data_IF_293689705220
#
_entry.id   IF_293689705220
#
_cell.length_a   1.000
_cell.length_b   1.000
_cell.length_c   1.000
_cell.angle_alpha   90.00
_cell.angle_beta   90.00
_cell.angle_gamma   90.00
#
_symmetry.space_group_name_H-M   'P 1'
#
loop_
_entity.id
_entity.type
_entity.pdbx_description
1 polymer ?
#
# COMPACT_ATOMS: atom_id res chain seq x y z
N UNK A 1 -104.26 16.06 36.66
CA UNK A 1 -104.00 16.92 36.27
C UNK A 1 -102.59 17.95 36.94
N UNK A 2 -102.08 18.28 35.88
CA UNK A 2 -100.80 18.91 36.04
C UNK A 2 -99.66 18.37 36.69
N UNK A 3 -98.67 17.74 35.80
CA UNK A 3 -97.02 17.99 36.33
C UNK A 3 -96.79 19.04 36.32
N UNK A 4 -95.51 19.62 37.20
CA UNK A 4 -94.52 20.12 36.53
C UNK A 4 -92.81 19.64 37.81
N UNK A 5 -91.81 19.28 36.69
CA UNK A 5 -90.77 19.32 36.74
C UNK A 5 -89.66 19.23 38.03
N UNK A 6 -89.05 18.33 37.81
CA UNK A 6 -87.19 18.30 37.85
C UNK A 6 -86.83 19.25 39.12
N UNK A 7 -85.93 18.66 39.84
CA UNK A 7 -84.28 18.81 40.13
C UNK A 7 -83.79 17.60 41.29
N UNK A 8 -82.82 17.17 40.50
CA UNK A 8 -81.19 16.75 41.22
C UNK A 8 -80.85 17.71 42.71
N UNK A 9 -80.69 16.16 43.23
CA UNK A 9 -79.83 16.13 44.46
C UNK A 9 -79.09 14.76 44.87
N UNK A 10 -77.53 14.94 44.72
CA UNK A 10 -76.89 14.67 44.92
C UNK A 10 -76.51 13.48 46.12
N UNK A 11 -76.64 12.68 46.54
CA UNK A 11 -76.18 12.20 47.82
C UNK A 11 -75.34 11.50 47.77
N UNK A 12 -74.50 12.16 49.00
CA UNK A 12 -73.00 11.05 49.64
C UNK A 12 -73.04 9.37 49.64
N UNK A 13 -71.95 9.26 49.37
CA UNK A 13 -71.52 7.18 49.54
C UNK A 13 -71.63 7.19 51.14
N UNK A 14 -71.88 5.66 51.38
CA UNK A 14 -70.44 5.17 51.67
C UNK A 14 -70.24 3.60 51.11
N UNK A 15 -68.93 3.96 51.15
CA UNK A 15 -67.89 2.54 50.87
C UNK A 15 -68.37 1.36 50.33
N UNK A 16 -67.80 0.31 49.70
CA UNK A 16 -67.31 -0.61 49.18
C UNK A 16 -66.11 -1.50 50.06
N UNK A 17 -65.94 -2.77 50.17
CA UNK A 17 -65.38 -3.46 50.79
C UNK A 17 -63.88 -3.91 49.68
N UNK A 18 -62.93 -3.89 50.75
CA UNK A 18 -61.47 -4.33 49.93
C UNK A 18 -61.48 -5.76 50.25
N UNK A 19 -61.08 -6.26 49.53
CA UNK A 19 -60.45 -7.85 49.37
C UNK A 19 -59.17 -7.93 49.67
N UNK A 20 -59.02 -9.33 50.38
CA UNK A 20 -57.68 -9.82 51.11
C UNK A 20 -56.44 -8.94 50.31
N UNK A 21 -55.78 -8.95 51.28
CA UNK A 21 -53.93 -8.45 51.31
C UNK A 21 -53.44 -10.10 50.83
N UNK A 22 -53.07 -9.97 49.54
CA UNK A 22 -51.97 -10.85 48.99
C UNK A 22 -50.77 -10.35 49.49
N UNK A 23 -50.10 -11.57 50.64
CA UNK A 23 -48.58 -11.20 50.98
C UNK A 23 -47.26 -11.09 50.31
N UNK A 24 -46.80 -9.97 49.85
CA UNK A 24 -45.58 -10.11 49.16
C UNK A 24 -44.39 -11.05 49.21
N UNK A 25 -44.11 -12.21 48.29
CA UNK A 25 -43.51 -12.74 48.28
C UNK A 25 -42.12 -12.79 48.42
N UNK A 26 -41.07 -12.35 49.38
CA UNK A 26 -39.58 -12.23 49.24
C UNK A 26 -38.82 -12.66 48.07
N UNK A 27 -38.49 -12.22 47.12
CA UNK A 27 -37.50 -12.49 46.08
C UNK A 27 -36.18 -12.18 47.02
N UNK A 28 -35.69 -13.41 46.85
CA UNK A 28 -34.13 -13.36 46.99
C UNK A 28 -33.40 -12.22 46.17
N UNK A 29 -32.20 -11.57 47.12
CA UNK A 29 -31.49 -10.40 46.29
C UNK A 29 -30.66 -11.38 44.98
N UNK A 30 -30.90 -10.69 44.03
CA UNK A 30 -29.47 -11.46 42.72
C UNK A 30 -28.28 -11.16 43.55
N UNK A 31 -27.36 -12.62 43.60
CA UNK A 31 -25.84 -12.62 43.72
C UNK A 31 -25.22 -11.45 43.35
N UNK A 32 -24.44 -11.05 44.23
CA UNK A 32 -23.42 -9.79 43.81
C UNK A 32 -22.58 -10.17 42.99
N UNK A 33 -22.63 -9.47 41.65
CA UNK A 33 -21.72 -9.68 40.45
C UNK A 33 -20.49 -9.76 40.94
N UNK A 34 -19.64 -10.80 40.27
CA UNK A 34 -18.19 -11.05 40.59
C UNK A 34 -17.11 -9.53 40.77
N UNK A 35 -17.38 -9.43 41.66
CA UNK A 35 -16.00 -7.86 41.72
C UNK A 35 -14.66 -8.48 41.07
N UNK A 36 -14.53 -7.84 39.58
CA UNK A 36 -13.44 -8.09 38.97
C UNK A 36 -12.30 -7.36 39.57
N UNK A 37 -11.28 -8.57 39.85
CA UNK A 37 -10.41 -8.28 40.33
C UNK A 37 -9.29 -6.95 39.69
N UNK A 38 -8.64 -6.20 40.94
CA UNK A 38 -7.58 -4.86 40.58
C UNK A 38 -7.03 -5.88 39.27
N UNK A 39 -6.80 -5.06 38.28
CA UNK A 39 -5.93 -5.79 37.47
C UNK A 39 -4.04 -5.54 37.40
N UNK A 40 -3.74 -6.11 37.74
CA UNK A 40 -2.57 -6.84 37.80
C UNK A 40 -1.44 -5.65 36.83
N UNK A 41 0.00 -5.54 37.62
CA UNK A 41 0.74 -4.62 36.45
C UNK A 41 0.77 -5.03 35.76
N UNK A 42 0.87 -6.40 35.03
CA UNK A 42 1.20 -6.72 33.30
C UNK A 42 -0.25 -6.19 32.71
N UNK A 43 -1.88 -6.54 33.35
CA UNK A 43 -2.64 -5.98 33.02
C UNK A 43 -2.08 -4.62 32.32
N UNK A 44 -1.92 -3.65 33.45
CA UNK A 44 -1.66 -1.95 33.40
C UNK A 44 -0.80 -1.97 32.16
N UNK A 45 0.38 -2.64 31.95
CA UNK A 45 1.41 -2.37 31.06
C UNK A 45 1.23 -2.97 29.74
N UNK A 46 -0.25 -3.86 29.43
CA UNK A 46 -0.58 -4.36 28.16
C UNK A 46 -1.74 -3.14 27.10
N UNK A 47 -1.89 -2.24 28.11
CA UNK A 47 -2.80 -1.21 27.69
C UNK A 47 -1.80 -0.29 26.59
N UNK A 48 -0.78 0.41 26.59
CA UNK A 48 -0.04 0.66 25.89
C UNK A 48 0.13 0.16 24.65
N UNK A 49 0.33 -1.52 24.76
CA UNK A 49 1.10 -2.28 23.79
C UNK A 49 -0.45 -2.18 22.61
N UNK A 50 -1.37 -2.39 23.56
CA UNK A 50 -2.82 -2.23 22.32
C UNK A 50 -2.99 -0.74 21.67
N UNK A 51 -2.58 0.29 22.23
CA UNK A 51 -2.64 1.57 21.41
C UNK A 51 -1.74 1.33 20.44
N UNK A 52 -0.51 1.08 20.60
CA UNK A 52 0.61 1.44 19.99
C UNK A 52 -0.12 0.44 18.54
N UNK A 53 -0.43 -0.96 18.81
CA UNK A 53 -1.19 -1.65 17.79
C UNK A 53 -1.88 -1.12 16.76
N UNK A 54 -3.21 -0.68 17.52
CA UNK A 54 -4.56 0.40 16.78
C UNK A 54 -3.30 1.76 15.60
N UNK A 55 -2.45 2.24 16.70
CA UNK A 55 -1.71 3.36 15.76
C UNK A 55 -0.91 2.74 14.56
N UNK A 56 -0.01 2.15 14.44
CA UNK A 56 0.34 0.86 13.55
C UNK A 56 -0.09 0.11 12.64
N UNK A 57 -1.69 0.22 12.33
CA UNK A 57 -2.80 -0.05 11.79
C UNK A 57 -3.08 0.98 10.65
N UNK A 58 -2.76 2.17 11.03
CA UNK A 58 -3.31 3.57 10.47
C UNK A 58 -2.41 3.18 8.76
N UNK A 59 -1.04 3.75 9.12
CA UNK A 59 -0.05 3.09 7.60
C UNK A 59 -0.48 1.86 6.70
N UNK A 60 -1.49 0.67 7.35
CA UNK A 60 -1.31 -0.63 6.60
C UNK A 60 -2.99 0.15 5.66
N UNK A 61 -3.50 0.91 6.61
CA UNK A 61 -5.21 1.11 5.96
C UNK A 61 -4.68 1.99 4.66
N UNK A 62 -4.10 3.02 5.12
CA UNK A 62 -3.53 4.21 4.38
C UNK A 62 -2.95 3.71 3.10
N UNK A 63 -1.87 2.53 3.48
CA UNK A 63 -1.75 1.93 2.04
C UNK A 63 -2.33 1.00 1.00
N UNK A 64 -3.66 0.61 1.70
CA UNK A 64 -4.25 -0.13 1.31
C UNK A 64 -5.30 0.32 0.53
N UNK A 65 -5.48 1.72 0.59
CA UNK A 65 -6.16 2.80 0.16
C UNK A 65 -5.38 3.24 -1.21
N UNK A 66 -4.38 3.91 -1.19
CA UNK A 66 -3.43 3.89 -2.10
C UNK A 66 -3.31 3.09 -2.60
N UNK A 67 -3.12 2.01 -2.63
CA UNK A 67 -3.01 0.99 -3.54
C UNK A 67 -4.06 0.55 -4.29
N UNK A 68 -5.71 0.93 -4.18
CA UNK A 68 -6.64 0.23 -4.69
C UNK A 68 -7.25 2.07 -5.28
N UNK A 69 -7.39 3.01 -4.54
CA UNK A 69 -7.92 3.96 -4.94
C UNK A 69 -7.04 4.91 -6.32
N UNK A 70 -5.60 4.71 -6.06
CA UNK A 70 -4.80 5.41 -6.76
C UNK A 70 -4.50 5.15 -8.04
N UNK A 71 -5.82 5.36 -8.88
CA UNK A 71 -5.27 5.03 -10.57
C UNK A 71 -4.13 6.37 -11.04
N UNK A 72 -2.75 5.56 -10.56
CA UNK A 72 -1.42 6.16 -11.61
C UNK A 72 -2.12 5.85 -12.62
N UNK A 73 -1.86 6.95 -13.88
CA UNK A 73 -1.75 7.02 -15.29
C UNK A 73 -0.59 6.70 -15.60
N UNK A 74 0.10 5.87 -14.92
CA UNK A 74 0.90 5.17 -15.09
C UNK A 74 0.79 3.44 -16.12
N UNK A 75 1.98 3.20 -16.93
CA UNK A 75 2.09 2.29 -18.20
C UNK A 75 1.81 1.02 -17.42
N UNK A 76 1.82 0.76 -16.35
CA UNK A 76 2.59 -0.22 -15.47
C UNK A 76 0.71 -1.31 -15.58
N UNK A 77 0.02 -0.94 -15.99
CA UNK A 77 -1.79 -1.70 -15.91
C UNK A 77 -1.56 -2.56 -17.23
N UNK A 78 -0.93 -1.94 -18.45
CA UNK A 78 -0.34 -2.82 -19.82
C UNK A 78 0.59 -4.21 -19.30
N UNK A 79 1.16 -4.26 -18.13
CA UNK A 79 2.08 -5.18 -17.71
C UNK A 79 1.27 -6.16 -16.94
N UNK A 80 -0.45 -6.33 -17.00
CA UNK A 80 -0.93 -7.20 -15.99
C UNK A 80 -0.34 -6.70 -14.97
N UNK A 81 -0.38 -6.29 -13.87
CA UNK A 81 -0.37 -5.57 -12.91
C UNK A 81 -1.16 -5.42 -12.11
N UNK A 82 -2.52 -5.10 -12.39
CA UNK A 82 -3.56 -4.72 -11.67
C UNK A 82 -4.05 -6.02 -10.71
N UNK A 83 -4.19 -7.15 -11.09
CA UNK A 83 -4.34 -8.49 -10.14
C UNK A 83 -3.51 -7.88 -9.07
N UNK A 84 -2.33 -7.99 -9.21
CA UNK A 84 -1.59 -7.46 -8.13
C UNK A 84 -1.87 -6.60 -7.06
N UNK A 85 -2.08 -5.59 -7.37
CA UNK A 85 -2.13 -4.09 -7.02
C UNK A 85 -3.35 -4.66 -6.13
N UNK A 86 -4.77 -4.90 -6.78
CA UNK A 86 -5.81 -5.16 -5.54
C UNK A 86 -5.57 -5.72 -4.78
N UNK A 87 -5.17 -7.25 -5.62
CA UNK A 87 -4.95 -8.62 -4.17
C UNK A 87 -3.92 -7.80 -2.94
N UNK A 88 -3.12 -6.78 -3.33
CA UNK A 88 -2.33 -6.62 -2.12
C UNK A 88 -3.08 -5.50 -1.04
N UNK A 89 -3.84 -4.68 -1.78
CA UNK A 89 -4.90 -3.70 -1.17
C UNK A 89 -5.64 -4.29 -0.28
N UNK A 90 -6.47 -5.08 -1.08
CA UNK A 90 -6.97 -6.23 -0.18
C UNK A 90 -6.24 -7.31 0.40
N UNK A 91 -5.64 -7.79 0.59
CA UNK A 91 -4.71 -8.51 1.83
C UNK A 91 -4.27 -7.02 2.80
N UNK A 92 -3.86 -5.86 2.61
CA UNK A 92 -3.34 -5.06 3.24
C UNK A 92 -4.68 -4.41 4.29
N UNK A 93 -6.25 -4.15 3.75
CA UNK A 93 -7.44 -4.28 3.88
C UNK A 93 -7.41 -5.45 5.60
N UNK A 94 -7.08 -6.48 4.99
CA UNK A 94 -7.57 -8.07 5.92
C UNK A 94 -6.69 -7.94 6.97
N UNK A 95 -5.82 -7.89 6.85
CA UNK A 95 -4.70 -7.70 7.91
C UNK A 95 -4.76 -6.26 8.61
N UNK A 96 -5.37 -5.39 8.63
CA UNK A 96 -5.90 -4.37 9.63
C UNK A 96 -6.95 -5.10 10.11
N UNK A 97 -7.98 -5.33 9.57
CA UNK A 97 -9.31 -5.73 10.14
C UNK A 97 -8.58 -7.23 11.12
N UNK A 98 -8.08 -8.20 11.10
CA UNK A 98 -7.77 -8.99 11.61
C UNK A 98 -6.72 -8.63 12.49
N UNK A 99 -5.86 -7.59 12.62
CA UNK A 99 -5.26 -7.12 13.90
C UNK A 99 -6.15 -6.39 14.78
N UNK A 100 -6.70 -5.66 14.22
CA UNK A 100 -7.58 -4.75 15.52
C UNK A 100 -9.00 -5.83 15.98
N UNK A 101 -8.99 -7.16 15.37
CA UNK A 101 -9.96 -7.93 15.89
C UNK A 101 -9.21 -9.05 16.72
N UNK A 102 -7.88 -9.27 16.89
CA UNK A 102 -7.05 -10.05 17.84
C UNK A 102 -6.65 -9.23 19.05
N UNK A 103 -6.67 -7.74 18.44
CA UNK A 103 -6.04 -6.93 19.83
C UNK A 103 -7.86 -6.84 20.79
N UNK A 104 -8.96 -6.78 20.19
CA UNK A 104 -9.99 -6.85 20.76
C UNK A 104 -10.55 -7.97 21.71
N UNK A 105 -10.01 -9.12 21.22
CA UNK A 105 -10.43 -10.42 21.73
C UNK A 105 -9.39 -10.49 23.14
N UNK A 106 -11.01 -10.80 24.21
CA UNK A 106 -10.14 -11.06 25.28
C UNK A 106 -10.67 -12.41 25.73
N UNK A 107 -11.26 -13.31 25.47
CA UNK A 107 -11.61 -14.56 25.46
C UNK A 107 -10.62 -15.64 25.09
N UNK A 108 -10.13 -16.53 26.46
CA UNK A 108 -8.87 -17.07 25.77
C UNK A 108 -9.10 -18.40 25.07
N UNK A 109 -10.16 -19.09 24.97
CA UNK A 109 -10.95 -19.67 23.66
C UNK A 109 -10.31 -19.71 22.71
N UNK A 110 -10.59 -17.94 22.06
CA UNK A 110 -10.35 -17.27 20.51
C UNK A 110 -8.40 -16.74 20.44
N UNK A 111 -7.97 -16.52 21.50
CA UNK A 111 -6.77 -16.26 21.57
C UNK A 111 -5.85 -16.33 21.12
N UNK A 112 -5.34 -17.81 20.98
CA UNK A 112 -4.51 -19.12 20.61
C UNK A 112 -4.84 -18.84 18.98
N UNK A 113 -6.24 -19.42 18.15
CA UNK A 113 -6.47 -19.29 17.11
C UNK A 113 -6.32 -17.99 16.51
N UNK A 114 -6.64 -17.08 16.89
CA UNK A 114 -6.92 -15.60 16.48
C UNK A 114 -5.05 -15.31 16.56
N UNK A 115 -4.46 -15.45 17.04
CA UNK A 115 -2.59 -15.30 17.24
C UNK A 115 -2.54 -16.03 15.80
N UNK A 116 -2.57 -17.53 15.83
CA UNK A 116 -2.40 -18.27 14.47
C UNK A 116 -2.31 -17.76 13.38
N UNK A 117 -4.01 -17.25 13.12
CA UNK A 117 -4.21 -16.82 11.86
C UNK A 117 -3.56 -15.45 11.55
N UNK A 118 -3.14 -14.90 12.66
CA UNK A 118 -2.22 -13.18 12.16
C UNK A 118 -1.44 -13.53 12.08
N UNK A 119 -0.23 -14.16 12.69
CA UNK A 119 1.19 -15.30 12.40
C UNK A 119 1.10 -15.44 11.07
N UNK A 120 0.23 -16.53 10.55
CA UNK A 120 0.14 -16.85 9.59
C UNK A 120 -0.10 -15.53 8.57
N UNK A 121 -0.78 -14.53 8.50
CA UNK A 121 -1.22 -13.31 7.90
C UNK A 121 0.67 -13.18 7.24
N UNK A 122 1.26 -12.56 8.40
CA UNK A 122 2.07 -11.84 8.83
C UNK A 122 3.15 -12.05 7.72
N UNK A 123 3.39 -14.08 8.01
CA UNK A 123 4.56 -14.68 7.17
C UNK A 123 3.72 -14.59 5.82
N UNK A 124 2.77 -14.51 5.39
CA UNK A 124 2.20 -14.36 3.61
C UNK A 124 2.86 -12.64 3.08
N UNK A 125 2.65 -11.54 4.13
CA UNK A 125 2.90 -10.33 3.68
C UNK A 125 4.22 -10.61 3.83
N UNK A 126 4.90 -10.67 4.81
CA UNK A 126 6.86 -11.02 4.52
C UNK A 126 7.03 -11.53 3.09
N UNK A 127 6.56 -12.41 3.01
CA UNK A 127 7.06 -13.38 1.52
C UNK A 127 6.98 -12.62 0.45
N UNK A 128 5.81 -11.62 0.67
CA UNK A 128 5.25 -10.69 -0.69
C UNK A 128 6.32 -9.56 -0.73
N UNK A 129 6.33 -9.40 0.58
CA UNK A 129 7.04 -8.22 0.79
C UNK A 129 8.81 -8.34 0.04
N UNK A 130 9.16 -9.73 0.67
CA UNK A 130 10.94 -10.11 -0.08
C UNK A 130 10.57 -10.55 -1.60
N UNK A 131 9.07 -11.06 -2.09
CA UNK A 131 9.03 -10.88 -3.49
C UNK A 131 9.37 -10.02 -4.29
N UNK A 132 8.55 -8.64 -3.17
CA UNK A 132 8.72 -7.55 -4.88
C UNK A 132 10.23 -6.91 -4.52
N UNK A 133 10.51 -6.96 -3.13
CA UNK A 133 12.37 -6.35 -3.50
C UNK A 133 13.35 -7.37 -4.34
N UNK A 134 13.08 -8.51 -4.86
CA UNK A 134 13.85 -9.16 -5.69
C UNK A 134 15.37 -9.57 -5.02
N UNK A 135 15.38 -9.56 -4.03
CA UNK A 135 16.46 -9.50 -3.43
C UNK A 135 17.32 -11.61 -3.71
N UNK A 136 16.45 -12.15 -3.96
CA UNK A 136 17.24 -13.83 -3.89
C UNK A 136 17.47 -14.01 -5.28
N UNK A 137 18.76 -14.81 -5.64
CA UNK A 137 19.39 -14.89 -6.60
C UNK A 137 18.57 -15.93 -7.52
N UNK A 138 17.84 -16.51 -6.83
CA UNK A 138 16.52 -17.84 -7.36
C UNK A 138 15.54 -17.62 -8.01
N UNK A 139 15.13 -16.46 -8.58
CA UNK A 139 14.09 -16.03 -9.23
C UNK A 139 13.46 -17.08 -10.25
N UNK A 140 12.89 -17.48 -10.03
CA UNK A 140 12.16 -18.55 -11.05
C UNK A 140 11.05 -17.39 -11.87
N UNK A 141 11.02 -17.37 -13.39
CA UNK A 141 10.50 -16.66 -13.91
C UNK A 141 8.92 -16.73 -13.95
N UNK A 142 8.14 -17.29 -13.01
CA UNK A 142 6.79 -17.19 -12.87
C UNK A 142 6.42 -16.74 -11.71
N UNK A 143 6.89 -15.77 -11.20
CA UNK A 143 6.49 -14.98 -9.64
C UNK A 143 6.15 -13.53 -10.58
N UNK A 144 5.00 -13.13 -10.44
CA UNK A 144 4.40 -11.74 -10.77
C UNK A 144 5.63 -10.77 -10.44
N UNK A 145 5.78 -9.41 -11.11
CA UNK A 145 6.34 -8.67 -10.31
C UNK A 145 7.88 -9.02 -9.82
N UNK A 146 8.15 -9.79 -10.29
CA UNK A 146 9.77 -10.00 -10.36
C UNK A 146 10.53 -9.14 -11.30
N UNK A 147 12.01 -8.78 -10.85
CA UNK A 147 12.77 -8.21 -11.63
C UNK A 147 12.78 -8.68 -13.34
N UNK A 148 13.33 -10.39 -12.88
CA UNK A 148 13.31 -11.50 -14.15
C UNK A 148 12.59 -11.14 -15.45
N UNK A 149 10.98 -11.59 -14.26
CA UNK A 149 9.79 -11.31 -14.88
C UNK A 149 9.49 -10.20 -15.69
N UNK A 150 9.88 -9.06 -14.97
CA UNK A 150 9.47 -7.50 -16.11
C UNK A 150 10.14 -7.75 -16.58
N UNK A 151 11.70 -7.56 -16.80
CA UNK A 151 12.69 -8.03 -17.95
C UNK A 151 11.84 -8.76 -18.82
N UNK A 152 11.54 -9.66 -19.19
CA UNK A 152 11.41 -10.77 -20.00
C UNK A 152 10.02 -10.21 -20.59
N UNK A 153 8.99 -9.82 -19.77
CA UNK A 153 7.30 -8.94 -20.23
C UNK A 153 7.96 -7.95 -21.04
N UNK A 154 8.88 -6.71 -20.77
CA UNK A 154 9.13 -5.68 -21.57
C UNK A 154 9.87 -5.85 -22.33
N UNK A 155 10.70 -7.16 -22.60
CA UNK A 155 11.28 -8.08 -23.34
C UNK A 155 10.77 -8.00 -24.71
N UNK A 156 9.07 -8.23 -24.65
CA UNK A 156 8.61 -8.83 -25.65
C UNK A 156 8.10 -6.97 -26.66
N UNK A 157 7.98 -7.43 -28.01
CA UNK A 157 7.88 -6.31 -28.87
C UNK A 157 6.16 -6.02 -28.96
N UNK A 158 5.46 -6.97 -28.57
CA UNK A 158 4.15 -6.82 -28.87
C UNK A 158 3.43 -5.86 -27.66
N UNK A 159 3.98 -6.18 -26.50
CA UNK A 159 4.01 -5.81 -25.03
C UNK A 159 4.24 -4.05 -25.21
N UNK A 160 5.57 -3.90 -25.60
CA UNK A 160 6.79 -2.86 -25.69
C UNK A 160 5.73 -1.76 -26.65
N UNK A 161 5.26 -2.39 -27.87
CA UNK A 161 4.54 -1.02 -28.49
C UNK A 161 3.43 -0.29 -28.01
N UNK A 162 2.82 -1.45 -27.10
CA UNK A 162 1.59 -0.76 -26.11
C UNK A 162 2.40 -0.02 -24.81
N UNK A 163 3.55 -0.43 -24.22
CA UNK A 163 3.74 0.48 -23.45
C UNK A 163 4.44 1.77 -23.74
N UNK A 164 5.39 1.80 -24.89
CA UNK A 164 5.84 3.21 -25.59
C UNK A 164 4.82 3.86 -26.35
N UNK A 165 4.02 3.82 -26.75
CA UNK A 165 2.34 4.48 -27.13
C UNK A 165 2.19 4.90 -25.85
N UNK A 166 1.83 4.40 -24.07
CA UNK A 166 1.04 4.96 -23.53
C UNK A 166 2.52 5.49 -22.23
N UNK A 167 4.20 6.15 -22.64
CA UNK A 167 4.31 6.62 -21.99
C UNK A 167 4.50 7.98 -22.81
N UNK A 168 4.58 7.55 -24.53
CA UNK A 168 4.34 9.14 -25.12
C UNK A 168 2.58 9.65 -24.87
N UNK A 169 1.91 9.51 -24.51
CA UNK A 169 0.39 9.51 -23.97
C UNK A 169 0.67 10.33 -22.68
N UNK A 170 1.34 9.95 -21.77
CA UNK A 170 1.71 10.20 -20.81
C UNK A 170 2.45 11.70 -20.45
N UNK A 171 2.40 12.26 -21.00
CA UNK A 171 3.58 13.78 -21.34
C UNK A 171 5.08 13.52 -20.14
N UNK A 172 5.23 12.64 -19.65
CA UNK A 172 6.74 12.63 -18.90
C UNK A 172 8.00 13.61 -19.49
N UNK A 173 7.94 13.49 -21.08
CA UNK A 173 9.34 14.19 -21.70
C UNK A 173 8.62 15.86 -21.88
N UNK A 174 7.28 15.68 -21.77
CA UNK A 174 6.82 17.50 -22.46
C UNK A 174 6.53 18.13 -20.51
N UNK A 175 6.18 17.52 -19.37
CA UNK A 175 6.49 18.07 -18.68
C UNK A 175 7.83 17.79 -17.67
N UNK A 176 8.75 17.34 -18.22
CA UNK A 176 10.26 17.32 -18.15
C UNK A 176 10.98 18.62 -18.39
N UNK A 177 10.69 19.36 -19.66
CA UNK A 177 11.02 19.95 -20.71
C UNK A 177 10.49 21.20 -20.03
N UNK A 178 9.35 21.13 -19.97
CA UNK A 178 8.60 22.44 -19.48
C UNK A 178 9.47 23.03 -17.82
N UNK A 179 9.55 21.71 -17.34
CA UNK A 179 10.15 21.62 -15.82
C UNK A 179 11.50 22.57 -15.68
N UNK A 180 12.04 22.10 -16.82
CA UNK A 180 13.80 22.51 -16.90
C UNK A 180 14.32 23.49 -18.05
N UNK A 181 12.79 24.19 -18.75
CA UNK A 181 13.58 25.31 -19.58
C UNK A 181 14.28 26.41 -19.20
N UNK A 182 14.59 26.62 -17.78
CA UNK A 182 15.04 27.42 -17.48
C UNK A 182 16.75 27.20 -16.82
N UNK A 183 17.19 25.73 -17.01
CA UNK A 183 18.08 24.93 -16.19
C UNK A 183 19.48 25.45 -17.49
N UNK A 184 20.78 25.18 -17.03
CA UNK A 184 21.89 25.46 -18.06
C UNK A 184 22.09 23.92 -18.35
N UNK A 185 23.12 23.91 -19.08
CA UNK A 185 23.87 22.32 -19.05
C UNK A 185 24.60 21.73 -17.86
N UNK A 186 24.66 22.39 -17.15
CA UNK A 186 25.52 22.03 -15.33
C UNK A 186 24.15 21.99 -14.64
N UNK A 187 23.61 22.59 -14.27
CA UNK A 187 21.89 22.63 -13.75
C UNK A 187 21.13 21.21 -13.85
N UNK A 188 20.96 21.10 -15.58
CA UNK A 188 20.13 19.74 -15.75
C UNK A 188 20.80 18.56 -15.69
N UNK A 189 22.52 18.35 -15.76
CA UNK A 189 23.07 17.26 -15.28
C UNK A 189 22.95 17.29 -14.24
N UNK A 190 22.95 18.18 -13.24
CA UNK A 190 22.95 17.83 -11.90
C UNK A 190 21.59 17.51 -11.10
N UNK A 191 20.53 17.98 -12.18
CA UNK A 191 19.17 17.62 -11.90
C UNK A 191 19.17 16.05 -11.43
N UNK A 192 17.94 15.66 -10.72
CA UNK A 192 17.46 14.62 -10.06
C UNK A 192 16.64 13.81 -11.06
N UNK A 193 16.51 13.45 -12.38
CA UNK A 193 15.54 12.50 -13.48
C UNK A 193 14.55 10.91 -12.80
N UNK A 194 13.95 11.21 -13.00
CA UNK A 194 13.53 9.55 -13.09
C UNK A 194 14.05 8.56 -14.04
N UNK A 195 14.32 7.37 -13.84
CA UNK A 195 15.07 6.48 -14.41
C UNK A 195 14.71 6.22 -15.58
N UNK A 196 13.16 6.57 -16.34
CA UNK A 196 12.29 6.71 -17.54
C UNK A 196 12.62 8.30 -18.31
N UNK A 197 12.48 9.02 -17.50
CA UNK A 197 12.81 10.22 -18.27
C UNK A 197 14.51 10.89 -18.47
N UNK A 198 15.39 10.00 -17.87
CA UNK A 198 16.64 10.12 -18.33
C UNK A 198 16.91 8.68 -19.80
N UNK A 199 16.29 8.08 -19.94
CA UNK A 199 15.83 6.78 -20.71
C UNK A 199 15.45 7.07 -21.89
N UNK A 200 13.83 7.66 -22.16
CA UNK A 200 12.94 8.04 -22.63
C UNK A 200 13.76 9.62 -23.66
N UNK A 201 13.64 10.40 -22.61
CA UNK A 201 13.55 11.92 -23.23
C UNK A 201 14.62 12.55 -23.10
N UNK A 202 15.99 11.65 -22.78
CA UNK A 202 17.13 12.18 -23.10
C UNK A 202 18.14 11.43 -23.54
N UNK A 203 19.35 11.97 -24.37
CA UNK A 203 20.04 11.18 -25.20
C UNK A 203 21.17 9.98 -24.22
N UNK A 204 21.63 8.91 -24.01
CA UNK A 204 22.82 8.59 -23.73
C UNK A 204 24.22 9.14 -23.48
N UNK A 205 24.80 9.37 -22.39
CA UNK A 205 26.32 10.26 -22.46
C UNK A 205 26.99 9.68 -22.90
N UNK A 206 26.96 8.29 -23.73
CA UNK A 206 27.65 7.84 -24.56
C UNK A 206 27.94 8.53 -26.17
N UNK A 207 26.58 9.29 -26.51
CA UNK A 207 26.56 10.01 -27.89
C UNK A 207 27.42 10.97 -28.30
N UNK A 208 27.45 11.50 -27.00
CA UNK A 208 28.44 12.96 -27.14
C UNK A 208 27.70 14.09 -27.60
N UNK A 209 26.51 14.10 -27.66
CA UNK A 209 25.32 14.83 -27.94
C UNK A 209 25.67 16.50 -26.95
N UNK A 210 25.52 17.76 -28.08
CA UNK A 210 25.62 18.68 -26.98
C UNK A 210 24.39 19.35 -26.66
N UNK A 211 24.24 19.22 -25.37
CA UNK A 211 23.21 20.13 -24.93
C UNK A 211 22.63 21.45 -24.71
N UNK A 212 21.09 21.52 -25.37
CA UNK A 212 20.69 22.53 -25.76
C UNK A 212 19.54 22.60 -25.05
N UNK A 213 18.38 21.66 -24.83
CA UNK A 213 17.57 21.82 -23.76
C UNK A 213 17.10 20.49 -23.70
N UNK A 214 16.07 19.93 -22.64
CA UNK A 214 15.87 18.50 -22.27
C UNK A 214 15.62 17.65 -23.37
N UNK A 215 15.11 17.80 -24.57
CA UNK A 215 14.49 16.83 -25.22
C UNK A 215 15.33 17.16 -26.85
N UNK A 216 16.09 18.32 -26.65
CA UNK A 216 16.82 18.49 -27.86
C UNK A 216 17.80 18.98 -27.95
N UNK A 217 19.03 18.15 -28.75
CA UNK A 217 20.42 17.76 -28.46
C UNK A 217 21.09 18.31 -29.92
N UNK A 218 22.39 18.65 -29.99
CA UNK A 218 22.93 18.69 -31.34
C UNK A 218 24.21 17.68 -31.61
N UNK A 219 23.87 17.04 -32.79
CA UNK A 219 24.92 16.05 -33.27
C UNK A 219 25.87 16.43 -32.69
N UNK A 220 27.12 15.26 -31.88
CA UNK A 220 28.47 15.49 -32.38
C UNK A 220 29.61 16.05 -33.25
N UNK A 221 30.27 16.99 -32.99
CA UNK A 221 31.16 17.67 -34.34
C UNK A 221 31.98 16.55 -34.53
N UNK A 222 32.23 15.66 -33.81
CA UNK A 222 33.20 14.81 -34.46
C UNK A 222 32.13 12.74 -34.48
N UNK A 223 32.18 12.83 -35.84
CA UNK A 223 31.46 11.34 -36.21
C UNK A 223 32.18 10.06 -35.79
N UNK A 224 33.59 10.70 -35.07
CA UNK A 224 34.29 9.65 -34.55
C UNK A 224 34.57 9.58 -33.05
N UNK A 225 34.05 9.09 -32.42
CA UNK A 225 34.23 8.38 -31.15
C UNK A 225 33.75 6.94 -31.01
N UNK A 226 34.57 6.32 -31.64
CA UNK A 226 34.94 4.85 -31.30
C UNK A 226 33.84 4.43 -29.97
N UNK A 227 33.56 2.94 -30.54
CA UNK A 227 33.37 1.81 -29.01
C UNK A 227 33.69 2.43 -27.88
N UNK A 228 33.18 2.97 -27.21
CA UNK A 228 33.63 3.84 -25.62
C UNK A 228 33.13 2.48 -24.66
N UNK A 229 33.16 1.18 -24.23
CA UNK A 229 33.55 0.50 -23.26
C UNK A 229 32.31 0.74 -22.52
N UNK A 230 31.50 0.09 -22.99
CA UNK A 230 30.15 -0.64 -21.86
C UNK A 230 31.19 -0.74 -20.10
N UNK A 231 30.84 0.84 -19.98
CA UNK A 231 30.71 0.63 -18.60
C UNK A 231 29.42 -0.89 -17.92
N UNK A 232 29.81 -1.82 -17.79
CA UNK A 232 29.35 -2.75 -17.34
C UNK A 232 29.34 -2.72 -15.41
N UNK A 233 28.30 -1.69 -15.56
CA UNK A 233 27.59 -1.33 -13.89
C UNK A 233 26.07 -2.71 -14.35
N UNK A 234 26.02 -3.48 -13.31
CA UNK A 234 24.72 -4.15 -13.73
C UNK A 234 23.59 -3.74 -13.75
N UNK A 235 22.93 -3.04 -14.49
CA UNK A 235 21.47 -2.45 -14.41
C UNK A 235 21.21 -1.52 -15.87
N UNK A 236 22.18 -1.24 -16.48
CA UNK A 236 21.76 -0.36 -17.69
C UNK A 236 22.77 -0.70 -19.04
N UNK A 237 21.53 -1.54 -19.44
CA UNK A 237 22.14 -1.43 -20.71
C UNK A 237 22.11 -0.01 -21.61
N UNK A 238 22.82 0.10 -21.38
CA UNK A 238 23.01 1.19 -22.79
C UNK A 238 24.25 0.70 -23.95
N UNK A 239 23.25 0.56 -24.94
CA UNK A 239 23.92 0.29 -26.05
C UNK A 239 24.12 1.19 -27.15
N UNK A 240 25.46 1.67 -28.01
CA UNK A 240 25.70 2.28 -28.94
C UNK A 240 24.66 2.23 -29.85
N UNK A 241 24.06 1.46 -29.95
CA UNK A 241 23.06 1.30 -30.80
C UNK A 241 21.62 2.66 -30.74
N UNK A 242 21.76 2.39 -29.60
CA UNK A 242 20.86 3.74 -28.60
C UNK A 242 21.05 5.11 -29.29
N UNK A 243 22.42 5.99 -29.95
CA UNK A 243 22.66 7.13 -30.20
C UNK A 243 22.21 7.04 -31.88
N UNK A 244 22.31 5.66 -32.39
CA UNK A 244 21.54 5.72 -33.90
C UNK A 244 20.01 6.05 -33.60
N UNK A 245 19.53 5.38 -32.81
CA UNK A 245 17.79 5.77 -32.84
C UNK A 245 17.55 6.79 -31.93
N UNK A 246 17.79 7.36 -31.58
CA UNK A 246 17.75 8.60 -31.25
C UNK A 246 17.09 10.12 -32.06
N UNK A 247 16.10 10.14 -31.54
CA UNK A 247 15.73 11.55 -32.37
C UNK A 247 15.31 12.80 -31.71
N UNK A 248 15.49 13.77 -32.30
CA UNK A 248 15.31 15.48 -31.87
C UNK A 248 13.56 15.47 -32.15
N UNK A 249 12.76 14.72 -32.71
CA UNK A 249 11.34 14.78 -32.94
C UNK A 249 10.49 14.46 -31.60
N UNK A 250 10.00 15.15 -31.08
CA UNK A 250 9.00 15.35 -29.93
C UNK A 250 8.39 13.73 -29.51
N UNK A 251 7.77 13.27 -31.21
CA UNK A 251 7.08 12.03 -31.01
C UNK A 251 7.60 11.00 -31.58
N UNK A 252 8.92 10.84 -30.90
CA UNK A 252 10.00 9.52 -31.25
C UNK A 252 10.86 9.82 -30.47
N UNK A 253 11.82 10.64 -30.03
CA UNK A 253 12.73 10.69 -28.97
C UNK A 253 13.36 9.59 -28.34
N UNK A 254 13.44 8.64 -27.54
CA UNK A 254 14.49 7.59 -27.54
C UNK A 254 13.29 6.41 -26.82
N UNK A 255 11.85 6.67 -27.30
CA UNK A 255 10.70 5.58 -27.14
C UNK A 255 11.52 4.09 -27.63
N UNK A 256 12.10 3.94 -28.82
CA UNK A 256 12.35 2.72 -29.18
C UNK A 256 13.85 2.00 -28.67
N UNK A 257 14.74 3.06 -27.80
CA UNK A 257 15.64 3.00 -27.43
C UNK A 257 16.20 1.28 -26.19
N UNK A 258 16.91 1.13 -26.04
CA UNK A 258 17.49 -0.21 -25.34
C UNK A 258 17.46 0.59 -23.67
N UNK A 259 17.92 2.10 -23.42
CA UNK A 259 18.23 2.96 -22.53
C UNK A 259 16.36 3.35 -21.87
N UNK A 260 15.46 3.81 -22.68
CA UNK A 260 14.13 4.12 -22.88
C UNK A 260 13.93 2.50 -21.76
N UNK A 261 13.60 1.30 -22.48
CA UNK A 261 12.93 -0.18 -21.88
C UNK A 261 13.66 -0.32 -20.62
N UNK A 262 14.83 0.19 -20.47
CA UNK A 262 15.35 -0.15 -19.06
C UNK A 262 15.23 1.20 -18.06
N UNK A 263 15.02 2.08 -18.61
CA UNK A 263 14.30 3.45 -17.63
C UNK A 263 12.93 2.97 -17.33
N UNK A 264 12.40 2.54 -18.07
CA UNK A 264 10.49 2.20 -17.17
C UNK A 264 10.79 1.19 -16.79
N UNK A 265 11.72 -0.13 -17.10
CA UNK A 265 12.00 -0.98 -16.14
C UNK A 265 12.24 -0.75 -14.75
N UNK A 266 13.12 0.26 -14.32
CA UNK A 266 13.60 0.47 -13.11
C UNK A 266 13.15 1.30 -12.62
N UNK A 267 12.16 2.16 -13.27
CA UNK A 267 11.35 2.85 -12.60
C UNK A 267 10.14 2.21 -12.09
N UNK A 268 9.56 1.13 -12.47
CA UNK A 268 8.70 -0.11 -11.87
C UNK A 268 9.71 -0.61 -10.68
N UNK A 269 10.56 -0.84 -11.30
CA UNK A 269 11.66 -2.13 -9.66
C UNK A 269 11.51 -0.79 -8.89
N UNK A 270 11.82 0.21 -8.77
CA UNK A 270 11.66 1.15 -7.28
C UNK A 270 10.73 1.36 -7.08
N UNK A 271 9.56 1.59 -7.32
CA UNK A 271 8.18 1.81 -7.12
C UNK A 271 8.11 0.65 -6.35
N UNK A 272 8.13 -0.53 -6.43
CA UNK A 272 7.81 -1.90 -6.37
C UNK A 272 8.63 -2.30 -5.00
N UNK A 273 9.70 -2.06 -5.36
CA UNK A 273 10.85 -2.21 -4.35
C UNK A 273 10.30 -1.48 -2.83
N UNK A 274 9.80 0.28 -3.29
CA UNK A 274 9.84 0.46 -2.15
C UNK A 274 8.20 0.12 -1.07
N UNK A 275 7.39 -0.24 -1.90
CA UNK A 275 5.82 -0.73 -1.65
C UNK A 275 6.79 -2.57 -0.73
N UNK A 276 7.36 -3.30 -1.38
CA UNK A 276 7.97 -4.02 -0.68
C UNK A 276 8.94 -4.22 0.59
N UNK A 277 9.59 -3.13 0.73
CA UNK A 277 10.18 -2.85 1.62
C UNK A 277 9.50 -2.06 3.48
N UNK A 278 8.17 -1.18 2.58
CA UNK A 278 7.50 -1.22 3.58
C UNK A 278 6.27 -2.24 3.85
N UNK A 279 6.21 -3.52 3.25
CA UNK A 279 5.45 -4.53 3.69
C UNK A 279 6.13 -5.02 4.81
N UNK A 280 8.08 -5.85 4.19
CA UNK A 280 8.92 -6.07 5.62
C UNK A 280 8.82 -5.68 6.37
N UNK A 281 9.10 -4.10 6.70
CA UNK A 281 9.37 -3.35 7.64
C UNK A 281 8.00 -3.79 8.90
N UNK A 282 6.87 -3.66 7.79
CA UNK A 282 5.64 -3.21 8.79
C UNK A 282 5.61 -4.48 9.22
N UNK A 283 5.61 -6.08 8.52
CA UNK A 283 5.61 -7.19 8.76
C UNK A 283 6.21 -7.48 10.56
N UNK A 284 7.47 -7.15 10.39
CA UNK A 284 8.16 -7.55 11.68
C UNK A 284 7.92 -6.37 12.87
N UNK A 285 7.55 -5.26 12.78
CA UNK A 285 7.33 -4.49 13.63
C UNK A 285 5.34 -5.36 14.55
N UNK A 286 4.61 -5.37 13.17
CA UNK A 286 3.42 -6.06 13.59
C UNK A 286 3.87 -7.66 14.49
N UNK A 287 4.45 -8.06 13.77
CA UNK A 287 5.22 -9.66 14.71
C UNK A 287 5.21 -9.01 16.14
N UNK A 288 6.32 -8.56 16.22
CA UNK A 288 7.01 -8.19 17.71
C UNK A 288 5.89 -7.54 18.39
N UNK A 289 4.69 -6.71 18.20
CA UNK A 289 4.18 -6.38 19.25
C UNK A 289 2.66 -7.18 19.42
N UNK A 290 1.91 -8.28 18.42
CA UNK A 290 1.58 -9.43 18.59
C UNK A 290 2.01 -10.08 19.66
N UNK A 291 3.27 -10.26 19.37
CA UNK A 291 3.81 -11.50 20.35
C UNK A 291 4.41 -11.38 21.73
N UNK A 292 4.41 -9.70 21.72
CA UNK A 292 4.47 -9.17 23.20
C UNK A 292 2.96 -9.29 24.09
N UNK A 293 2.40 -8.78 22.92
CA UNK A 293 0.57 -8.72 23.33
C UNK A 293 0.47 -10.21 23.64
N UNK A 294 0.42 -10.99 23.22
CA UNK A 294 0.43 -13.03 23.00
C UNK A 294 1.12 -12.94 24.61
N UNK A 295 2.32 -12.67 24.84
CA UNK A 295 2.90 -13.61 25.90
C UNK A 295 2.48 -12.57 27.31
N UNK A 296 2.34 -11.49 27.06
CA UNK A 296 1.83 -10.50 28.26
C UNK A 296 0.18 -10.81 28.78
N UNK A 297 -0.45 -11.39 27.83
CA UNK A 297 -2.18 -12.15 28.23
C UNK A 297 -1.62 -13.33 28.76
N UNK A 298 -1.14 -14.42 28.37
CA UNK A 298 -0.41 -15.53 28.38
C UNK A 298 0.15 -15.57 30.01
N UNK A 299 0.67 -14.22 30.41
CA UNK A 299 1.63 -14.45 31.63
C UNK A 299 0.40 -13.94 32.84
N UNK A 300 -0.55 -13.16 32.27
CA UNK A 300 -1.47 -12.21 33.44
C UNK A 300 -2.18 -13.36 34.10
N UNK A 301 -2.45 -14.66 33.21
CA UNK A 301 -3.45 -15.77 33.71
C UNK A 301 -2.90 -16.69 34.10
N UNK A 302 -1.32 -16.85 34.33
CA UNK A 302 -0.60 -17.98 35.29
C UNK A 302 -0.70 -16.97 36.83
#
# INVERSE_FOLDING_TARGET
MGDPISNTTLAQSPTPLLPNTIKPSHFPSPPPLPLRPPPSKIQKALHPVSIISYILSLPLIATSIWLLYTRDYGCEDLLRMPRLRFGMGLGLLMLFLLSNAVVSITSRRLLLPGFLLMVVSLIIMFTVGLALVGNYKMENRGVPASPLWLQNRVGNEDVWINIKTCIFQSDICTDLTSRTVQLNSVEFSMNRFSPIESGCCTPPVLCGMGYVNATYWEPPQNKGVNNSKSSSDSGTQVTPEDCNIWSNVPNQLCYNCQSCKSGFLKTIEQRWTRVGVFLIVMAVIFFVVHVIRFLGLMLAHH
#
